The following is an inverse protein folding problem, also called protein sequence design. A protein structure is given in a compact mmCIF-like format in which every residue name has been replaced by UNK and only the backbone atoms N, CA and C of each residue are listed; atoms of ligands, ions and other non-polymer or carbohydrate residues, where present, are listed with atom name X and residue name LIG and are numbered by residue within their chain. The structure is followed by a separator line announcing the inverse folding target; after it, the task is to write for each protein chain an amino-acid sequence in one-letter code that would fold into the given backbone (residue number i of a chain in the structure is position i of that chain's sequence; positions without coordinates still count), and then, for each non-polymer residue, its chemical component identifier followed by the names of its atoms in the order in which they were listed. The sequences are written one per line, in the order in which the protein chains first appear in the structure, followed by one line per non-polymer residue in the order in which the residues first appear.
data_IF_236423500170
#
_entry.id   IF_236423500170
#
_cell.length_a   1.000
_cell.length_b   1.000
_cell.length_c   1.000
_cell.angle_alpha   90.00
_cell.angle_beta   90.00
_cell.angle_gamma   90.00
#
_symmetry.space_group_name_H-M   'P 1'
#
loop_
_entity.id
_entity.type
_entity.pdbx_description
1 polymer ?
#
# COMPACT_ATOMS: atom_id res chain seq x y z
N UNK A 1 8.91 -16.87 -3.10
CA UNK A 1 7.75 -17.67 -2.74
C UNK A 1 7.42 -17.70 -1.06
N UNK A 2 7.07 -17.08 -0.71
CA UNK A 2 6.96 -17.57 0.94
C UNK A 2 5.56 -18.44 0.79
N UNK A 3 5.14 -19.99 0.90
CA UNK A 3 4.06 -20.18 1.14
C UNK A 3 3.76 -20.17 2.19
N UNK A 4 2.39 -19.31 2.47
CA UNK A 4 1.38 -19.70 3.87
C UNK A 4 0.98 -20.89 4.49
N UNK A 5 1.50 -21.46 5.52
CA UNK A 5 0.73 -22.79 5.96
C UNK A 5 -0.87 -22.64 6.26
N UNK A 6 -1.42 -23.36 5.88
CA UNK A 6 -2.73 -23.35 5.83
C UNK A 6 -3.16 -23.66 7.21
N UNK A 7 -2.40 -23.27 8.54
CA UNK A 7 -3.08 -23.89 9.59
C UNK A 7 -2.98 -23.02 10.96
N UNK A 8 -2.93 -21.46 10.78
CA UNK A 8 -3.24 -20.47 11.71
C UNK A 8 -5.15 -20.37 11.12
N UNK A 9 -6.18 -20.27 12.04
CA UNK A 9 -7.14 -19.20 11.93
C UNK A 9 -7.30 -17.84 12.09
N UNK A 10 -5.86 -17.38 11.12
CA UNK A 10 -6.07 -15.91 10.72
C UNK A 10 -6.46 -15.61 9.46
N UNK A 11 -8.39 -15.39 9.65
CA UNK A 11 -8.81 -14.74 8.43
C UNK A 11 -7.95 -14.28 7.63
N UNK A 12 -7.53 -14.08 6.51
CA UNK A 12 -6.85 -14.00 5.28
C UNK A 12 -7.26 -12.56 5.76
N UNK A 13 -7.19 -11.25 5.87
CA UNK A 13 -7.70 -10.21 6.46
C UNK A 13 -7.37 -9.17 5.04
N UNK A 14 -6.26 -9.73 4.30
CA UNK A 14 -6.05 -8.82 2.84
C UNK A 14 -6.29 -9.54 1.55
N UNK A 15 -6.68 -8.79 1.06
CA UNK A 15 -7.04 -8.78 -0.50
C UNK A 15 -7.21 -10.66 -0.91
N UNK A 16 -8.08 -11.08 -1.17
CA UNK A 16 -8.10 -12.41 -1.44
C UNK A 16 -8.32 -12.59 -3.05
N UNK A 17 -7.85 -13.28 -3.88
CA UNK A 17 -7.78 -13.28 -5.32
C UNK A 17 -6.80 -12.91 -6.18
N UNK A 18 -6.82 -12.44 -7.41
CA UNK A 18 -5.73 -12.02 -8.40
C UNK A 18 -5.45 -10.48 -7.83
N UNK A 19 -5.96 -9.99 -7.27
CA UNK A 19 -5.25 -8.81 -6.39
C UNK A 19 -4.26 -8.91 -4.81
N UNK A 20 -4.21 -10.23 -5.35
CA UNK A 20 -3.07 -10.45 -3.80
C UNK A 20 -1.82 -9.93 -4.50
N UNK A 21 -1.15 -9.92 -5.63
CA UNK A 21 -0.15 -9.43 -6.66
C UNK A 21 -0.23 -8.01 -5.84
N UNK A 22 -0.95 -7.01 -4.99
CA UNK A 22 -0.61 -5.81 -4.57
C UNK A 22 0.07 -6.04 -3.62
N UNK A 23 -0.54 -7.27 -2.93
CA UNK A 23 -0.03 -7.33 -1.16
C UNK A 23 2.03 -7.95 -1.76
N UNK A 24 1.79 -8.50 -2.69
CA UNK A 24 3.61 -8.92 -3.37
C UNK A 24 3.90 -8.02 -3.38
N UNK A 25 3.55 -6.30 -4.19
CA UNK A 25 4.06 -5.20 -4.53
C UNK A 25 4.72 -4.58 -2.97
N UNK A 26 3.50 -4.45 -1.74
CA UNK A 26 3.70 -4.07 -0.43
C UNK A 26 4.42 -4.66 0.07
N UNK A 27 4.94 -6.13 0.00
CA UNK A 27 5.90 -6.75 0.84
C UNK A 27 7.24 -6.44 0.23
N UNK A 28 7.49 -6.08 -0.68
CA UNK A 28 8.62 -6.20 -1.63
C UNK A 28 8.87 -4.54 -1.37
N UNK A 29 8.38 -3.62 -1.33
CA UNK A 29 8.63 -1.94 -0.56
C UNK A 29 8.61 -1.98 0.92
N UNK A 30 8.79 -3.10 1.38
CA UNK A 30 8.72 -3.32 3.14
C UNK A 30 9.94 -3.95 3.06
N UNK A 31 10.25 -4.77 2.41
CA UNK A 31 11.46 -5.57 2.21
C UNK A 31 13.06 -4.72 2.26
N UNK A 32 12.79 -3.72 1.73
CA UNK A 32 13.65 -2.76 1.19
C UNK A 32 14.64 -2.07 2.83
N UNK A 33 16.00 -1.83 2.83
CA UNK A 33 16.22 -1.26 3.96
C UNK A 33 16.08 -0.42 4.15
N UNK A 34 15.87 0.20 5.51
CA UNK A 34 15.49 1.80 6.32
C UNK A 34 14.01 1.63 5.98
N UNK A 35 13.54 1.15 5.78
CA UNK A 35 12.02 1.49 5.54
C UNK A 35 11.62 1.21 7.12
N UNK A 36 10.62 1.87 7.52
CA UNK A 36 10.03 2.29 8.75
C UNK A 36 8.62 1.60 8.94
N UNK A 37 8.64 0.49 9.75
CA UNK A 37 7.45 -0.03 9.97
C UNK A 37 5.75 0.72 9.93
N UNK A 38 6.07 2.38 10.06
CA UNK A 38 4.74 3.05 9.76
C UNK A 38 4.59 3.13 8.28
N UNK A 39 5.62 3.21 7.61
CA UNK A 39 5.36 3.39 6.49
C UNK A 39 4.84 2.10 5.29
N UNK A 40 5.10 1.13 6.16
CA UNK A 40 4.46 0.10 5.41
C UNK A 40 2.72 0.29 5.18
N UNK A 41 1.92 1.20 6.32
CA UNK A 41 0.73 1.10 6.75
C UNK A 41 0.16 1.99 5.46
N UNK A 42 1.09 3.51 5.19
CA UNK A 42 0.79 4.25 4.14
C UNK A 42 0.66 3.51 2.70
N UNK A 43 1.81 2.21 2.29
CA UNK A 43 2.20 1.53 1.67
C UNK A 43 0.66 0.52 0.87
N UNK A 44 0.14 0.09 2.21
CA UNK A 44 -1.06 -0.86 1.89
C UNK A 44 -2.67 0.09 1.60
N UNK A 45 -2.27 1.19 1.78
CA UNK A 45 -3.53 1.63 1.04
C UNK A 45 -3.39 2.73 -0.27
N UNK A 46 -1.80 3.00 -0.71
CA UNK A 46 -1.25 3.29 -1.95
C UNK A 46 -0.86 2.55 -2.65
N UNK A 47 -0.73 1.64 -2.64
CA UNK A 47 -0.23 0.36 -3.77
C UNK A 47 -1.94 -0.29 -4.32
N UNK A 48 -2.87 -0.32 -3.71
CA UNK A 48 -4.14 -0.88 -3.97
C UNK A 48 -4.76 0.07 -4.76
N UNK A 49 -4.34 2.16 -4.60
CA UNK A 49 -5.37 3.14 -5.54
C UNK A 49 -4.25 3.01 -6.79
N UNK A 50 -3.27 2.86 -6.62
CA UNK A 50 -2.42 2.59 -7.59
C UNK A 50 -2.85 1.93 -8.43
N UNK A 51 -3.11 0.30 -8.52
CA UNK A 51 -3.08 -0.46 -9.20
C UNK A 51 -4.62 -0.54 -9.75
N UNK A 52 -5.40 0.00 -9.28
CA UNK A 52 -6.74 0.31 -9.53
C UNK A 52 -7.01 1.86 -10.77
N UNK A 53 -5.63 2.34 -11.35
CA UNK A 53 -5.59 3.57 -12.03
C UNK A 53 -5.85 4.52 -11.25
N UNK A 54 -5.73 5.18 -9.42
CA UNK A 54 -5.72 6.10 -9.35
C UNK A 54 -4.51 6.90 -9.65
N UNK A 55 -4.41 7.83 -10.01
CA UNK A 55 -3.34 8.90 -10.28
C UNK A 55 -3.00 9.98 -9.62
N UNK A 56 -4.49 10.11 -9.44
CA UNK A 56 -4.40 11.99 -8.29
C UNK A 56 -5.37 11.43 -6.95
N UNK A 57 -4.41 11.89 -5.78
CA UNK A 57 -5.17 11.10 -4.66
C UNK A 57 -5.40 12.50 -3.77
N UNK A 58 -5.92 12.72 -2.85
CA UNK A 58 -6.31 13.90 -2.18
C UNK A 58 -6.65 13.23 -0.76
N UNK A 59 -5.84 13.89 0.42
CA UNK A 59 -5.69 13.22 2.03
C UNK A 59 -4.74 14.48 2.43
N UNK A 60 -5.34 14.66 3.70
CA UNK A 60 -4.99 15.17 4.71
C UNK A 60 -3.42 15.23 5.31
N UNK A 61 -3.09 14.05 4.90
CA UNK A 61 -1.32 13.02 5.23
C UNK A 61 -0.77 13.21 3.67
N UNK A 62 -1.00 14.36 2.80
CA UNK A 62 -0.66 14.16 1.45
C UNK A 62 1.31 14.11 1.42
N UNK A 63 2.08 14.66 2.47
CA UNK A 63 3.64 14.34 2.42
C UNK A 63 3.76 12.53 2.51
N UNK A 64 3.15 11.68 3.03
CA UNK A 64 3.39 10.67 3.51
C UNK A 64 3.50 9.89 2.27
N UNK A 65 2.41 10.11 1.21
CA UNK A 65 2.63 10.04 -0.29
C UNK A 65 2.87 10.44 -1.64
N UNK A 66 3.37 11.13 -1.47
CA UNK A 66 4.40 11.92 -2.38
C UNK A 66 5.26 10.67 -2.95
N UNK A 67 6.02 9.86 -2.57
CA UNK A 67 6.58 8.40 -3.00
C UNK A 67 6.01 7.54 -3.41
N UNK A 68 4.56 7.29 -3.69
CA UNK A 68 4.46 5.99 -4.56
C UNK A 68 3.73 6.54 -5.49
N UNK A 69 4.27 7.24 -6.22
CA UNK A 69 4.29 7.38 -7.72
C UNK A 69 2.39 8.06 -8.50
N UNK A 70 1.72 8.40 -7.40
CA UNK A 70 0.77 9.44 -7.82
C UNK A 70 1.37 10.75 -8.44
N UNK A 71 0.52 11.13 -9.71
CA UNK A 71 1.07 11.80 -10.29
C UNK A 71 0.20 13.38 -9.60
N UNK A 72 -0.53 13.37 -8.82
CA UNK A 72 -0.80 14.21 -7.64
C UNK A 72 -0.98 13.88 -6.37
N UNK A 73 -0.69 14.32 -5.25
CA UNK A 73 -1.02 14.93 -4.07
C UNK A 73 -1.26 15.91 -3.37
N UNK A 74 -2.76 16.05 -2.66
CA UNK A 74 -3.01 17.22 -2.54
C UNK A 74 -3.74 17.10 -0.82
N UNK A 75 -3.48 18.24 0.11
CA UNK A 75 -4.83 17.97 1.21
C UNK A 75 -5.67 18.94 0.58
N UNK A 76 -6.94 18.31 1.02
CA UNK A 76 -7.93 19.52 0.30
C UNK A 76 -8.61 20.10 1.49
N UNK A 77 -8.13 20.18 2.92
CA UNK A 77 -7.97 21.48 3.59
C UNK A 77 -7.35 22.46 4.07
N UNK A 78 -6.28 22.56 3.10
CA UNK A 78 -4.95 23.55 3.00
C UNK A 78 -5.62 24.20 1.68
N UNK A 79 -6.70 24.12 1.15
CA UNK A 79 -7.12 25.29 -0.34
C UNK A 79 -7.63 26.44 0.26
#
# INVERSE_FOLDING_TARGET
MISFDTNLRLYCLDYPGETSIVMDDVWRFAAQPNIGRRIVFDARLAFPLRHRGVTEFATGNDKRFAGFGFSRVWNPLSQ
#
